data_IF_237243119665
#
_entry.id   IF_237243119665
#
_cell.length_a   1.000
_cell.length_b   1.000
_cell.length_c   1.000
_cell.angle_alpha   90.00
_cell.angle_beta   90.00
_cell.angle_gamma   90.00
#
_symmetry.space_group_name_H-M   'P 1'
#
loop_
_entity.id
_entity.type
_entity.pdbx_description
1 polymer ?
#
# COMPACT_ATOMS: atom_id res chain seq x y z
N UNK A 1 -20.80 16.86 -36.19
CA UNK A 1 -20.18 15.41 -36.04
C UNK A 1 -18.42 16.10 -35.73
N UNK A 2 -17.75 16.67 -36.74
CA UNK A 2 -16.43 17.64 -35.61
C UNK A 2 -16.60 17.93 -34.52
N UNK A 3 -17.35 18.59 -34.02
CA UNK A 3 -17.61 19.58 -33.08
C UNK A 3 -17.84 18.51 -31.52
N UNK A 4 -18.65 17.43 -31.64
CA UNK A 4 -18.65 16.35 -30.69
C UNK A 4 -17.58 15.47 -30.35
N UNK A 5 -16.68 15.75 -31.26
CA UNK A 5 -15.40 14.22 -31.58
C UNK A 5 -14.40 15.29 -31.11
N UNK A 6 -14.37 16.58 -31.06
CA UNK A 6 -13.52 17.99 -30.45
C UNK A 6 -13.67 17.57 -28.79
N UNK A 7 -15.14 18.08 -28.79
CA UNK A 7 -15.48 17.58 -27.37
C UNK A 7 -14.84 16.65 -26.43
N UNK A 8 -15.08 15.28 -27.14
CA UNK A 8 -14.79 13.95 -26.62
C UNK A 8 -12.99 13.84 -26.29
N UNK A 9 -12.57 14.89 -27.26
CA UNK A 9 -10.87 14.14 -27.45
C UNK A 9 -10.68 15.32 -26.48
N UNK A 10 -11.53 16.52 -26.23
CA UNK A 10 -10.70 17.49 -25.01
C UNK A 10 -11.07 16.92 -23.40
N UNK A 11 -12.36 16.60 -23.64
CA UNK A 11 -12.51 15.46 -22.13
C UNK A 11 -11.66 14.71 -22.00
N UNK A 12 -11.13 13.85 -23.01
CA UNK A 12 -9.98 12.19 -22.62
C UNK A 12 -9.08 13.18 -22.33
N UNK A 13 -8.07 13.98 -23.20
CA UNK A 13 -6.70 14.70 -22.37
C UNK A 13 -7.01 15.63 -21.34
N UNK A 14 -7.96 16.19 -20.76
CA UNK A 14 -8.41 16.89 -19.43
C UNK A 14 -8.44 16.00 -17.94
N UNK A 15 -8.71 14.76 -18.67
CA UNK A 15 -8.65 13.49 -17.77
C UNK A 15 -7.47 12.71 -17.69
N UNK A 16 -6.87 12.76 -18.77
CA UNK A 16 -5.29 12.21 -18.46
C UNK A 16 -4.22 13.46 -17.75
N UNK A 17 -4.12 14.06 -18.22
CA UNK A 17 -3.26 15.31 -17.54
C UNK A 17 -3.85 15.43 -16.41
N UNK A 18 -5.31 15.28 -15.83
CA UNK A 18 -5.15 15.52 -14.44
C UNK A 18 -4.76 13.99 -13.46
N UNK A 19 -5.37 12.62 -14.65
CA UNK A 19 -4.49 11.48 -13.84
C UNK A 19 -3.02 11.66 -13.57
N UNK A 20 -2.60 12.09 -14.84
CA UNK A 20 -0.79 12.30 -14.70
C UNK A 20 -0.46 13.76 -13.59
N UNK A 21 -1.13 14.50 -13.80
CA UNK A 21 -0.61 15.53 -12.31
C UNK A 21 -0.92 15.03 -11.19
N UNK A 22 -1.69 13.92 -10.68
CA UNK A 22 -2.21 13.50 -9.80
C UNK A 22 -1.77 12.07 -9.17
N UNK A 23 -1.12 11.78 -10.02
CA UNK A 23 0.09 10.35 -9.72
C UNK A 23 1.13 11.16 -9.54
N UNK A 24 1.72 12.43 -10.26
CA UNK A 24 3.04 13.30 -10.19
C UNK A 24 3.21 13.42 -8.58
N UNK A 25 1.90 14.19 -8.53
CA UNK A 25 1.56 14.64 -6.65
C UNK A 25 2.07 13.82 -5.67
N UNK A 26 1.31 12.21 -5.94
CA UNK A 26 1.33 11.06 -5.30
C UNK A 26 3.16 10.71 -5.46
N UNK A 27 3.51 10.73 -6.35
CA UNK A 27 4.90 10.76 -5.89
C UNK A 27 6.05 11.25 -5.92
N UNK A 28 5.44 12.53 -5.79
CA UNK A 28 5.96 13.72 -4.81
C UNK A 28 6.16 13.84 -3.73
N UNK A 29 5.25 12.90 -3.04
CA UNK A 29 4.82 12.44 -1.56
C UNK A 29 6.19 11.22 -1.12
N UNK A 30 6.27 10.57 -1.95
CA UNK A 30 7.16 9.75 -1.69
C UNK A 30 7.44 8.51 -3.03
N UNK A 31 8.01 7.57 -2.68
CA UNK A 31 8.30 6.40 -3.49
C UNK A 31 6.75 5.54 -3.46
N UNK A 32 6.22 5.32 -4.42
CA UNK A 32 4.89 4.75 -4.88
C UNK A 32 4.94 3.41 -4.96
N UNK A 33 4.28 1.99 -4.48
CA UNK A 33 4.46 0.98 -4.78
C UNK A 33 3.36 0.23 -4.76
N UNK A 34 2.83 -0.43 -5.92
CA UNK A 34 1.23 -1.43 -5.86
C UNK A 34 1.14 -2.43 -4.36
N UNK A 35 -0.23 -1.80 -4.04
CA UNK A 35 -0.65 -2.96 -3.01
C UNK A 35 -2.13 -3.29 -3.34
N UNK A 36 -2.14 -4.06 -2.37
CA UNK A 36 -3.42 -5.03 -1.82
C UNK A 36 -3.79 -4.52 -0.94
N UNK A 37 -4.90 -4.30 -0.37
CA UNK A 37 -5.39 -3.77 1.26
C UNK A 37 -6.49 -5.41 1.71
N UNK A 38 -6.44 -5.63 2.74
CA UNK A 38 -7.04 -6.79 3.42
C UNK A 38 -7.92 -6.09 4.29
N UNK A 39 -9.04 -5.74 4.51
CA UNK A 39 -10.07 -4.98 5.73
C UNK A 39 -11.00 -6.16 5.85
N UNK A 40 -10.28 -6.58 7.42
CA UNK A 40 -11.11 -7.78 7.88
C UNK A 40 -11.42 -9.07 6.96
N UNK A 41 -11.87 -9.84 6.27
CA UNK A 41 -11.59 -11.27 5.36
C UNK A 41 -11.68 -11.04 4.03
N UNK A 42 -11.83 -9.70 3.52
CA UNK A 42 -11.72 -9.22 1.90
C UNK A 42 -10.47 -8.17 1.71
N UNK A 43 -9.92 -8.91 0.38
CA UNK A 43 -9.09 -8.43 -0.27
C UNK A 43 -9.68 -7.45 -1.46
N UNK A 44 -8.80 -6.19 -1.68
CA UNK A 44 -9.39 -5.15 -1.97
C UNK A 44 -8.64 -5.56 -3.66
N UNK A 45 -9.05 -4.52 -4.69
CA UNK A 45 -8.50 -4.42 -5.83
C UNK A 45 -6.93 -3.98 -5.52
N UNK A 46 -6.09 -4.01 -6.87
CA UNK A 46 -4.60 -3.51 -6.80
C UNK A 46 -5.18 -2.02 -6.61
N UNK A 47 -4.32 -1.54 -5.67
CA UNK A 47 -4.25 -0.02 -5.13
C UNK A 47 -2.62 0.40 -5.89
N UNK A 48 -2.35 1.74 -5.39
CA UNK A 48 -1.08 2.06 -5.06
C UNK A 48 -0.91 2.75 -3.68
N UNK A 49 0.19 2.60 -2.91
CA UNK A 49 0.20 3.38 -1.58
C UNK A 49 1.40 3.83 -1.54
N UNK A 50 1.73 5.15 -0.88
CA UNK A 50 2.97 5.64 -0.77
C UNK A 50 2.74 6.02 1.03
N UNK A 51 3.91 6.09 1.42
CA UNK A 51 4.29 6.64 2.83
C UNK A 51 4.17 8.75 2.49
N UNK A 52 3.50 9.03 3.39
CA UNK A 52 3.70 10.32 3.66
C UNK A 52 4.50 10.60 5.30
N UNK A 53 5.40 10.95 5.80
CA UNK A 53 5.63 10.36 7.55
C UNK A 53 4.89 9.35 7.64
N UNK A 54 4.90 8.76 8.79
CA UNK A 54 3.90 8.19 9.48
C UNK A 54 2.34 8.16 9.08
N UNK A 55 1.59 8.94 7.81
CA UNK A 55 0.41 8.22 6.82
C UNK A 55 0.22 7.56 5.66
N UNK A 56 0.14 6.39 6.11
CA UNK A 56 -0.46 5.39 4.65
C UNK A 56 -1.10 6.06 3.26
N UNK A 57 -0.81 7.04 2.65
CA UNK A 57 -1.83 7.18 1.28
C UNK A 57 -1.67 6.10 0.75
N UNK A 58 -2.89 6.08 0.49
CA UNK A 58 -3.75 4.56 -0.23
C UNK A 58 -4.44 5.27 -1.47
N UNK A 59 -4.59 4.82 -2.70
CA UNK A 59 -5.08 5.60 -4.11
C UNK A 59 -5.67 3.98 -4.71
N UNK A 60 -7.00 4.67 -4.95
CA UNK A 60 -7.83 3.70 -5.67
C UNK A 60 -8.04 3.82 -6.98
N UNK A 61 -6.84 3.33 -8.05
CA UNK A 61 -6.93 3.15 -9.51
C UNK A 61 -6.89 4.67 -9.79
N UNK A 62 -6.73 4.47 -11.34
CA UNK A 62 -6.15 6.17 -12.16
C UNK A 62 -7.75 7.02 -12.03
N UNK A 63 -9.08 6.21 -12.00
CA UNK A 63 -10.07 7.14 -12.52
C UNK A 63 -11.12 7.74 -11.11
N UNK A 64 -10.67 6.51 -10.10
CA UNK A 64 -11.88 6.76 -9.16
C UNK A 64 -10.67 7.43 -7.63
N UNK A 65 -10.68 8.90 -7.63
CA UNK A 65 -9.39 9.69 -6.73
C UNK A 65 -9.89 9.73 -5.53
N UNK A 66 -10.46 8.42 -4.76
CA UNK A 66 -10.26 8.26 -3.26
C UNK A 66 -8.95 7.89 -3.02
N UNK A 67 -8.24 8.97 -2.46
CA UNK A 67 -6.86 8.84 -1.56
C UNK A 67 -7.15 8.60 -0.18
N UNK A 68 -7.08 7.18 0.27
CA UNK A 68 -7.38 7.25 1.75
C UNK A 68 -5.71 7.54 2.24
N UNK A 69 -6.36 8.45 3.54
CA UNK A 69 -4.93 9.16 4.10
C UNK A 69 -5.13 8.48 5.75
N UNK A 70 -4.40 6.99 6.12
CA UNK A 70 -4.62 6.58 7.08
C UNK A 70 -3.50 6.86 7.87
N UNK A 71 -3.67 7.43 9.39
CA UNK A 71 -3.01 7.24 10.28
C UNK A 71 -2.14 6.12 11.19
N UNK A 72 -1.08 5.50 10.98
CA UNK A 72 -0.80 3.86 10.88
C UNK A 72 -0.04 3.45 11.90
N UNK A 73 0.11 2.30 12.39
CA UNK A 73 1.32 1.95 13.28
C UNK A 73 1.42 0.59 12.68
N UNK A 74 2.55 0.24 12.48
CA UNK A 74 2.82 -1.39 12.49
C UNK A 74 2.50 -1.94 13.34
N UNK A 75 2.17 -3.16 13.42
CA UNK A 75 2.01 -4.70 14.40
C UNK A 75 3.47 -5.23 14.07
N UNK A 76 3.84 -5.63 15.29
CA UNK A 76 4.58 -6.84 15.64
C UNK A 76 3.72 -8.30 15.10
N UNK A 77 4.41 -9.13 14.46
CA UNK A 77 4.96 -8.95 14.12
C UNK A 77 6.02 -8.50 12.81
N UNK A 78 5.71 -7.69 12.22
CA UNK A 78 6.08 -6.67 11.29
C UNK A 78 5.74 -7.41 9.68
N UNK A 79 6.97 -7.44 9.06
CA UNK A 79 6.82 -8.17 7.55
C UNK A 79 6.58 -9.72 7.55
N UNK A 80 5.87 -9.94 6.75
CA UNK A 80 5.76 -11.82 6.53
C UNK A 80 5.79 -11.87 5.03
N UNK A 81 6.58 -13.32 4.36
CA UNK A 81 6.27 -13.91 3.06
C UNK A 81 4.43 -13.93 3.28
N UNK A 82 4.04 -14.18 2.02
CA UNK A 82 2.36 -14.94 2.13
C UNK A 82 2.68 -16.24 1.19
N UNK A 83 1.89 -17.07 2.16
CA UNK A 83 2.21 -18.51 0.81
C UNK A 83 1.60 -18.40 -0.43
N UNK A 84 2.32 -18.80 -1.81
CA UNK A 84 2.05 -18.77 -2.88
C UNK A 84 0.47 -18.72 -3.18
N UNK A 85 0.01 -18.11 -4.01
CA UNK A 85 -1.59 -17.98 -4.45
C UNK A 85 -2.11 -17.06 -3.38
N UNK A 86 -1.71 -16.62 -2.06
CA UNK A 86 -2.30 -15.57 -1.33
C UNK A 86 -1.76 -14.44 -1.36
N UNK A 87 -2.79 -13.41 -2.15
CA UNK A 87 -2.27 -12.10 -2.66
C UNK A 87 -1.97 -11.73 -4.05
N UNK A 88 -2.48 -13.08 -5.05
CA UNK A 88 -2.81 -12.83 -6.34
C UNK A 88 -2.63 -11.37 -6.76
N UNK A 89 -1.54 -11.31 -7.69
CA UNK A 89 -1.25 -10.10 -8.88
C UNK A 89 -0.17 -9.20 -7.94
N UNK A 90 0.37 -9.42 -6.91
CA UNK A 90 1.26 -8.37 -6.46
C UNK A 90 2.71 -8.99 -7.16
N UNK A 91 2.44 -10.03 -7.36
CA UNK A 91 3.95 -10.77 -7.96
C UNK A 91 4.21 -12.38 -7.25
N UNK A 92 5.26 -12.50 -7.89
CA UNK A 92 5.82 -14.23 -7.16
C UNK A 92 5.88 -14.07 -5.96
N UNK A 93 7.01 -13.09 -5.49
CA UNK A 93 7.06 -13.31 -4.17
C UNK A 93 6.29 -11.69 -3.22
N UNK A 94 4.70 -12.32 -2.99
CA UNK A 94 4.59 -11.50 -2.19
C UNK A 94 4.62 -11.20 -0.80
N UNK A 95 4.82 -10.14 0.18
CA UNK A 95 5.05 -9.68 1.15
C UNK A 95 3.58 -8.92 2.20
N UNK A 96 3.34 -9.39 3.22
CA UNK A 96 2.66 -8.62 4.04
C UNK A 96 2.54 -8.04 5.55
N UNK A 97 2.23 -6.69 5.46
CA UNK A 97 2.80 -6.22 6.92
C UNK A 97 0.94 -5.89 7.69
N UNK A 98 1.22 -6.12 8.70
CA UNK A 98 -0.01 -5.83 9.48
C UNK A 98 -0.05 -4.18 9.97
N UNK A 99 -0.78 -3.03 9.70
CA UNK A 99 -1.49 -1.95 10.26
C UNK A 99 -2.56 -1.86 11.42
N UNK A 100 -2.31 -1.12 12.18
CA UNK A 100 -3.85 -0.44 13.17
C UNK A 100 -3.67 0.41 12.44
N UNK A 101 -4.88 1.15 12.06
CA UNK A 101 -5.19 2.66 12.04
C UNK A 101 -5.27 3.57 13.30
N UNK A 102 -5.16 4.89 13.61
CA UNK A 102 -5.75 5.57 14.81
C UNK A 102 -7.14 4.97 15.35
N UNK A 103 -7.86 4.69 14.66
CA UNK A 103 -9.64 3.74 15.06
C UNK A 103 -9.61 2.36 15.45
N UNK A 104 -8.18 1.97 16.24
CA UNK A 104 -8.02 0.86 15.91
C UNK A 104 -7.88 -0.52 15.27
N UNK A 105 -8.49 0.16 13.95
CA UNK A 105 -9.30 -0.85 12.59
C UNK A 105 -7.73 -1.38 12.45
N UNK A 106 -7.58 -2.87 12.67
CA UNK A 106 -6.55 -3.76 11.98
C UNK A 106 -6.80 -4.27 10.48
N UNK A 107 -5.59 -4.15 9.66
CA UNK A 107 -5.76 -4.00 8.13
C UNK A 107 -4.32 -4.85 7.68
N UNK A 108 -4.55 -5.73 6.99
CA UNK A 108 -3.11 -6.07 6.23
C UNK A 108 -3.06 -5.89 4.78
N UNK A 109 -1.88 -4.95 4.39
CA UNK A 109 -1.19 -4.49 3.28
C UNK A 109 -0.16 -4.99 2.56
N UNK A 110 -0.26 -5.84 1.77
CA UNK A 110 0.19 -6.84 1.03
C UNK A 110 0.72 -5.93 -0.41
N UNK A 111 2.70 -5.99 -0.66
CA UNK A 111 2.74 -5.31 -1.77
C UNK A 111 4.21 -6.63 -2.24
N UNK A 112 4.35 -6.18 -4.03
CA UNK A 112 5.80 -7.38 -4.32
C UNK A 112 6.99 -7.39 -3.16
N UNK A 113 7.59 -8.52 -3.22
CA UNK A 113 8.65 -8.60 -2.12
C UNK A 113 9.66 -7.83 -2.34
N UNK A 114 10.12 -6.69 -3.99
CA UNK A 114 11.07 -6.40 -4.16
C UNK A 114 10.29 -4.68 -3.53
N UNK A 115 9.25 -4.56 -3.23
CA UNK A 115 8.55 -3.59 -2.74
C UNK A 115 8.86 -3.29 -1.09
N UNK A 116 9.73 -4.27 -0.45
CA UNK A 116 9.93 -4.57 0.99
C UNK A 116 9.91 -3.01 2.01
N UNK A 117 11.09 -1.97 0.89
CA UNK A 117 11.61 -1.07 2.09
C UNK A 117 10.37 0.41 1.73
N UNK A 118 9.44 -0.03 0.64
CA UNK A 118 8.80 0.82 0.37
C UNK A 118 7.30 0.34 0.88
N UNK A 119 7.37 -0.55 1.07
CA UNK A 119 5.65 -0.99 2.10
C UNK A 119 6.10 -0.55 3.72
N UNK A 120 7.00 -1.25 4.38
CA UNK A 120 7.31 -0.82 5.74
C UNK A 120 7.49 0.57 6.03
N UNK A 121 8.17 1.70 5.09
CA UNK A 121 8.27 3.21 5.04
C UNK A 121 9.19 3.44 6.31
N UNK A 122 8.36 4.56 6.95
CA UNK A 122 8.96 5.22 8.13
C UNK A 122 9.24 3.99 8.93
N UNK A 123 8.85 2.45 9.55
CA UNK A 123 9.24 1.58 10.17
C UNK A 123 10.17 0.71 10.11
N UNK A 124 11.03 0.78 9.46
CA UNK A 124 11.82 0.26 8.63
C UNK A 124 12.57 -1.07 9.38
N UNK A 125 12.69 -0.71 11.17
CA UNK A 125 13.22 -1.82 11.78
C UNK A 125 11.98 -2.80 11.77
N UNK A 126 10.65 -2.70 11.27
CA UNK A 126 9.84 -4.02 11.07
C UNK A 126 9.86 -4.80 9.67
N UNK A 127 11.05 -4.11 9.06
CA UNK A 127 11.46 -4.95 8.06
C UNK A 127 11.94 -5.85 8.14
N UNK A 128 13.25 -5.93 9.07
CA UNK A 128 14.19 -7.04 9.96
C UNK A 128 13.74 -7.50 10.30
N UNK A 129 12.29 -7.54 10.79
CA UNK A 129 11.73 -8.94 11.85
C UNK A 129 11.73 -10.42 11.50
N UNK A 130 12.57 -10.73 10.87
CA UNK A 130 13.57 -12.29 10.13
C UNK A 130 14.63 -12.10 11.30
N UNK A 131 15.04 -11.13 12.51
CA UNK A 131 15.33 -10.72 13.74
C UNK A 131 15.17 -12.54 14.38
N UNK A 132 16.16 -12.93 14.98
CA UNK A 132 15.48 -14.39 15.69
C UNK A 132 15.09 -14.06 17.26
N UNK A 133 13.93 -14.93 17.83
CA UNK A 133 12.99 -14.04 18.58
C UNK A 133 14.05 -13.99 19.37
N UNK A 134 13.72 -13.22 20.40
CA UNK A 134 14.69 -13.15 21.83
C UNK A 134 14.55 -14.42 22.64
N UNK A 135 15.94 -14.87 23.61
CA UNK A 135 15.24 -16.32 23.57
C UNK A 135 14.33 -16.01 25.17
N UNK A 136 13.36 -16.99 25.14
CA UNK A 136 12.28 -16.63 26.16
C UNK A 136 12.83 -16.96 28.03
N UNK A 137 13.02 -15.83 28.51
CA UNK A 137 13.76 -16.22 29.63
C UNK A 137 13.03 -17.27 30.54
N UNK A 138 13.54 -18.07 30.57
CA UNK A 138 12.39 -19.72 31.69
C UNK A 138 12.24 -19.17 33.14
N UNK A 139 11.26 -18.73 33.00
CA UNK A 139 10.97 -18.58 34.65
C UNK A 139 11.29 -19.84 35.32
N UNK A 140 12.82 -19.74 36.06
CA UNK A 140 13.45 -20.46 36.96
C UNK A 140 12.59 -20.67 38.06
N UNK A 141 11.72 -22.03 38.52
CA UNK A 141 10.61 -22.46 39.45
C UNK A 141 11.59 -22.93 40.54
#
# INVERSE_FOLDING_TARGET
MTLLVLLVFLVLLAAVRRERRTRRAFAEDGPAFRCRVRFRRRWSRRMWACWAGELLLIRRGPVFDRTLRLPVRVLPPGVHRLPAGTGRRCGPDPIVVRLVAADGTVFAVVAAGADRVELVGPYLAAAFSDLPRAPVRRREI
#
